data_IF_045763511863
#
_entry.id   IF_045763511863
#
_cell.length_a   1.000
_cell.length_b   1.000
_cell.length_c   1.000
_cell.angle_alpha   90.00
_cell.angle_beta   90.00
_cell.angle_gamma   90.00
#
_symmetry.space_group_name_H-M   'P 1'
#
loop_
_entity.id
_entity.type
_entity.pdbx_description
1 polymer ?
#
# COMPACT_ATOMS: atom_id res chain seq x y z
N UNK A 1 -26.12 5.58 92.58
CA UNK A 1 -27.08 5.06 91.39
C UNK A 1 -27.22 6.17 89.81
N UNK A 2 -26.78 5.31 88.81
CA UNK A 2 -26.90 6.26 87.73
C UNK A 2 -26.22 5.37 86.42
N UNK A 3 -26.70 4.46 85.50
CA UNK A 3 -25.77 3.64 84.71
C UNK A 3 -25.70 4.13 83.08
N UNK A 4 -24.31 4.09 83.01
CA UNK A 4 -24.45 3.88 81.72
C UNK A 4 -24.91 3.05 80.58
N UNK A 5 -26.22 3.88 80.11
CA UNK A 5 -26.60 3.37 78.53
C UNK A 5 -25.92 3.62 77.30
N UNK A 6 -25.02 2.48 76.78
CA UNK A 6 -24.67 2.97 75.84
C UNK A 6 -25.49 1.75 74.69
N UNK A 7 -26.19 2.61 73.61
CA UNK A 7 -26.85 1.85 72.66
C UNK A 7 -26.89 3.01 71.29
N UNK A 8 -25.67 3.21 71.27
CA UNK A 8 -25.49 3.88 69.62
C UNK A 8 -25.71 2.61 69.16
N UNK A 9 -26.97 1.87 68.35
CA UNK A 9 -27.14 1.43 67.17
C UNK A 9 -27.24 1.93 66.16
N UNK A 10 -25.34 2.06 65.03
CA UNK A 10 -25.33 2.71 63.87
C UNK A 10 -26.56 1.41 62.93
N UNK A 11 -27.25 1.94 62.38
CA UNK A 11 -27.79 1.61 60.66
C UNK A 11 -26.59 1.47 59.91
N UNK A 12 -26.38 0.56 59.84
CA UNK A 12 -25.19 0.39 58.24
C UNK A 12 -26.18 0.83 57.04
N UNK A 13 -26.97 1.54 57.05
CA UNK A 13 -27.68 1.77 55.98
C UNK A 13 -26.90 2.06 54.64
N UNK A 14 -27.29 0.86 53.30
CA UNK A 14 -26.49 0.46 52.26
C UNK A 14 -26.41 0.59 51.18
N UNK A 15 -26.02 2.84 51.33
CA UNK A 15 -26.15 3.89 50.46
C UNK A 15 -25.11 3.78 49.83
N UNK A 16 -24.02 3.51 49.23
CA UNK A 16 -22.71 3.58 49.38
C UNK A 16 -22.23 3.47 47.86
N UNK A 17 -23.74 2.76 46.84
CA UNK A 17 -23.45 2.68 45.47
C UNK A 17 -23.84 3.59 44.58
N UNK A 18 -24.14 4.55 44.94
CA UNK A 18 -24.79 5.71 44.11
C UNK A 18 -24.19 6.87 43.91
N UNK A 19 -22.83 7.00 45.13
CA UNK A 19 -22.18 8.38 44.77
C UNK A 19 -21.64 8.74 43.64
N UNK A 20 -21.58 7.62 42.57
CA UNK A 20 -19.92 7.82 41.49
C UNK A 20 -20.63 7.98 39.92
N UNK A 21 -22.24 8.16 40.07
CA UNK A 21 -22.81 8.71 39.52
C UNK A 21 -23.80 10.06 39.23
N UNK A 22 -23.30 10.43 40.65
CA UNK A 22 -24.25 11.59 41.35
C UNK A 22 -24.08 13.19 40.66
N UNK A 23 -22.56 13.05 40.17
CA UNK A 23 -22.46 14.30 39.45
C UNK A 23 -22.45 14.28 37.91
N UNK A 24 -23.25 13.16 37.46
CA UNK A 24 -23.24 13.13 35.63
C UNK A 24 -24.04 13.89 35.15
N UNK A 25 -23.61 14.76 34.01
CA UNK A 25 -24.67 15.30 33.21
C UNK A 25 -25.86 14.56 32.73
N UNK A 26 -26.18 13.21 32.85
CA UNK A 26 -26.80 11.79 32.19
C UNK A 26 -27.85 11.05 32.92
N UNK A 27 -28.78 10.83 32.59
CA UNK A 27 -29.90 10.12 33.50
C UNK A 27 -29.89 8.92 33.43
N UNK A 28 -29.86 7.89 34.49
CA UNK A 28 -29.43 6.57 34.89
C UNK A 28 -29.67 5.71 33.04
N UNK A 29 -30.86 5.96 32.49
CA UNK A 29 -31.21 5.51 31.58
C UNK A 29 -30.42 5.97 30.56
N UNK A 30 -29.57 7.11 30.15
CA UNK A 30 -28.83 7.33 28.91
C UNK A 30 -27.58 6.63 29.31
N UNK A 31 -27.06 6.39 30.76
CA UNK A 31 -25.72 6.19 31.16
C UNK A 31 -25.82 4.57 30.44
N UNK A 32 -27.00 3.70 30.84
CA UNK A 32 -26.87 2.39 30.55
C UNK A 32 -26.83 2.52 28.88
N UNK A 33 -27.63 3.08 28.20
CA UNK A 33 -27.60 3.25 27.00
C UNK A 33 -26.37 3.53 26.13
N UNK A 34 -26.01 4.95 27.05
CA UNK A 34 -24.21 5.24 26.34
C UNK A 34 -23.11 4.07 26.71
N UNK A 35 -23.42 3.59 28.04
CA UNK A 35 -22.84 2.05 28.10
C UNK A 35 -22.72 0.85 27.01
N UNK A 36 -24.12 0.77 26.80
CA UNK A 36 -24.44 -0.17 26.00
C UNK A 36 -23.59 0.25 24.43
N UNK A 37 -24.20 1.31 23.76
CA UNK A 37 -23.90 1.49 22.69
C UNK A 37 -22.29 1.75 22.47
N UNK A 38 -21.61 2.13 23.63
CA UNK A 38 -20.14 2.14 23.27
C UNK A 38 -18.95 1.30 23.27
N UNK A 39 -19.76 0.42 24.06
CA UNK A 39 -19.49 -1.14 24.91
C UNK A 39 -19.71 -2.25 23.70
N UNK A 40 -20.67 -2.15 22.93
CA UNK A 40 -21.08 -2.90 21.66
C UNK A 40 -20.32 -2.73 20.83
N UNK A 41 -19.90 -0.81 20.36
CA UNK A 41 -19.01 -0.72 19.28
C UNK A 41 -17.23 -0.61 19.48
N UNK A 42 -16.97 -0.83 20.98
CA UNK A 42 -15.52 -1.48 21.12
C UNK A 42 -15.09 -2.86 21.06
N UNK A 43 -16.38 -3.76 21.88
CA UNK A 43 -16.26 -5.32 21.47
C UNK A 43 -16.28 -5.51 19.61
N UNK A 44 -17.17 -4.67 18.85
CA UNK A 44 -17.39 -4.74 17.55
C UNK A 44 -15.87 -4.57 17.02
N UNK A 45 -15.10 -3.06 17.52
CA UNK A 45 -14.25 -2.97 16.64
C UNK A 45 -12.76 -3.73 17.49
N UNK A 46 -12.81 -4.52 18.30
CA UNK A 46 -11.41 -5.49 19.03
C UNK A 46 -11.45 -6.81 18.20
N UNK A 47 -12.89 -7.10 17.74
CA UNK A 47 -13.20 -8.48 17.30
C UNK A 47 -12.83 -8.25 15.83
N UNK A 48 -13.32 -7.05 15.38
CA UNK A 48 -13.10 -7.07 13.66
C UNK A 48 -11.89 -6.72 13.24
N UNK A 49 -11.01 -6.05 13.85
CA UNK A 49 -9.00 -5.81 13.95
C UNK A 49 -8.51 -7.05 14.22
N UNK A 50 -8.61 -7.94 15.39
CA UNK A 50 -8.29 -9.29 15.64
C UNK A 50 -8.54 -10.03 14.13
N UNK A 51 -9.42 -10.30 14.02
CA UNK A 51 -10.20 -10.97 12.63
C UNK A 51 -9.07 -10.56 11.41
N UNK A 52 -9.14 -9.26 11.35
CA UNK A 52 -7.69 -8.84 10.29
C UNK A 52 -6.30 -9.51 10.23
N UNK A 53 -5.89 -9.11 11.83
CA UNK A 53 -4.66 -9.24 12.16
C UNK A 53 -4.34 -10.93 11.81
N UNK A 54 -5.41 -11.76 12.46
CA UNK A 54 -5.80 -13.29 12.56
C UNK A 54 -5.21 -14.30 11.00
N UNK A 55 -6.26 -13.49 9.89
CA UNK A 55 -6.67 -13.65 8.54
C UNK A 55 -5.69 -13.43 7.96
N UNK A 56 -4.54 -12.51 8.15
CA UNK A 56 -3.30 -12.19 7.10
C UNK A 56 -1.77 -13.01 8.18
N UNK A 57 -2.16 -13.68 8.89
CA UNK A 57 -1.17 -14.14 10.01
C UNK A 57 -1.21 -15.55 9.49
N UNK A 58 -2.49 -16.45 9.29
CA UNK A 58 -2.96 -17.62 9.18
C UNK A 58 -2.91 -18.06 7.34
N UNK A 59 -3.75 -17.54 6.76
CA UNK A 59 -3.99 -16.76 4.85
C UNK A 59 -2.35 -16.37 4.19
N UNK A 60 -1.49 -17.82 3.97
CA UNK A 60 -0.67 -17.28 3.27
C UNK A 60 -0.96 -16.58 1.88
N UNK A 61 -2.00 -16.72 1.58
CA UNK A 61 -2.57 -15.72 -0.18
C UNK A 61 -2.81 -14.62 0.50
N UNK A 62 -2.78 -13.97 1.84
CA UNK A 62 -3.06 -12.62 2.09
C UNK A 62 -2.03 -12.32 2.61
N UNK A 63 -0.43 -13.08 2.67
CA UNK A 63 0.57 -12.35 3.09
C UNK A 63 1.45 -11.58 2.00
N UNK A 64 0.74 -10.51 1.45
CA UNK A 64 1.34 -9.57 0.49
C UNK A 64 1.70 -8.19 0.98
N UNK A 65 2.56 -7.26 1.03
CA UNK A 65 3.24 -5.84 1.16
C UNK A 65 2.42 -4.85 1.38
N UNK A 66 0.68 -5.07 0.53
CA UNK A 66 -0.35 -4.40 1.21
C UNK A 66 -0.64 -4.49 1.97
N UNK A 67 -1.01 -5.93 2.50
CA UNK A 67 -1.46 -6.10 3.54
C UNK A 67 -1.02 -6.30 4.94
N UNK A 68 0.40 -6.13 5.07
CA UNK A 68 1.00 -5.40 5.93
C UNK A 68 0.95 -4.34 6.56
N UNK A 69 0.27 -2.91 5.25
CA UNK A 69 -0.08 -1.57 6.02
C UNK A 69 -1.37 -2.19 6.41
N UNK A 70 -2.75 -3.03 6.16
CA UNK A 70 -3.62 -2.99 6.25
C UNK A 70 -3.58 -3.62 8.21
N UNK A 71 -2.52 -4.92 8.25
CA UNK A 71 -2.30 -5.17 9.34
C UNK A 71 -1.77 -3.88 10.32
N UNK A 72 -0.58 -3.43 10.30
CA UNK A 72 -1.14 -1.98 10.92
C UNK A 72 -1.76 -0.76 11.58
N UNK A 73 -2.52 -0.86 10.20
CA UNK A 73 -3.59 -0.27 10.66
C UNK A 73 -4.96 -0.88 11.57
N UNK A 74 -4.91 -2.51 11.01
CA UNK A 74 -5.70 -2.72 12.11
C UNK A 74 -5.08 -2.90 13.64
N UNK A 75 -4.09 -2.95 13.73
CA UNK A 75 -3.07 -2.51 15.34
C UNK A 75 -3.15 -1.49 15.82
N UNK A 76 -3.47 -0.36 14.89
CA UNK A 76 -3.88 0.97 15.70
C UNK A 76 -5.35 1.39 15.74
N UNK A 77 -6.33 0.76 15.43
CA UNK A 77 -7.52 0.60 15.43
C UNK A 77 -7.95 -0.30 16.39
N UNK A 78 -7.15 -1.40 16.59
CA UNK A 78 -7.60 -2.33 17.83
C UNK A 78 -6.92 -1.68 19.72
N UNK A 79 -5.74 -0.67 19.25
CA UNK A 79 -5.95 -0.21 20.35
C UNK A 79 -6.73 1.28 20.91
N UNK A 80 -7.21 1.59 19.97
CA UNK A 80 -8.09 2.96 19.86
C UNK A 80 -9.70 2.00 20.51
N UNK A 81 -9.69 0.84 19.36
CA UNK A 81 -11.05 -0.28 20.33
C UNK A 81 -10.91 -0.94 21.90
N UNK A 82 -9.67 -0.87 22.12
CA UNK A 82 -9.32 -1.30 23.64
C UNK A 82 -8.93 -0.39 24.56
N UNK A 83 -8.75 0.19 24.32
CA UNK A 83 -8.04 1.86 25.15
C UNK A 83 -9.48 2.92 24.91
N UNK A 84 -8.85 3.48 24.00
CA UNK A 84 -9.59 5.09 23.54
C UNK A 84 -10.81 5.20 23.79
N UNK A 85 -11.73 4.17 23.46
CA UNK A 85 -13.58 3.90 23.03
C UNK A 85 -13.59 4.13 24.63
N UNK A 86 -13.27 2.92 25.30
CA UNK A 86 -13.54 3.24 26.77
C UNK A 86 -13.23 3.99 28.05
N UNK A 87 -11.84 4.38 27.62
CA UNK A 87 -11.74 5.49 28.48
C UNK A 87 -12.17 6.90 28.00
N UNK A 88 -12.82 7.19 27.20
CA UNK A 88 -13.09 7.99 26.52
C UNK A 88 -14.68 7.82 27.29
N UNK A 89 -15.52 6.88 27.11
CA UNK A 89 -16.70 6.38 27.74
C UNK A 89 -16.98 6.80 29.31
N UNK A 90 -16.10 6.70 30.07
CA UNK A 90 -15.35 6.36 31.40
C UNK A 90 -15.70 8.31 31.60
N UNK A 91 -15.30 8.93 31.01
CA UNK A 91 -14.99 10.19 31.27
C UNK A 91 -16.62 11.00 30.99
N UNK A 92 -17.20 10.44 29.45
CA UNK A 92 -18.46 11.17 29.75
C UNK A 92 -19.61 10.42 30.28
N UNK A 93 -19.64 9.49 30.67
CA UNK A 93 -20.71 8.96 31.49
C UNK A 93 -20.67 9.46 33.32
N UNK A 94 -19.15 9.58 33.55
CA UNK A 94 -18.58 9.67 34.79
C UNK A 94 -18.88 11.62 34.66
N UNK A 95 -18.54 11.80 33.59
CA UNK A 95 -19.06 13.76 33.98
C UNK A 95 -17.76 14.59 34.50
N UNK A 96 -16.64 13.94 34.62
CA UNK A 96 -15.36 14.23 35.11
C UNK A 96 -14.45 13.41 35.27
N UNK A 97 -12.89 13.14 34.93
CA UNK A 97 -12.24 12.75 34.74
C UNK A 97 -11.64 11.99 36.11
N UNK A 98 -11.75 10.63 36.50
CA UNK A 98 -11.51 10.45 38.21
C UNK A 98 -10.06 9.91 38.56
N UNK A 99 -9.50 9.63 37.04
CA UNK A 99 -8.15 8.33 37.27
C UNK A 99 -7.19 9.53 36.85
N UNK A 100 -6.96 10.68 37.34
CA UNK A 100 -5.77 11.53 37.40
C UNK A 100 -5.20 11.50 36.51
N UNK A 101 -4.10 13.10 37.20
CA UNK A 101 -3.47 13.59 35.68
C UNK A 101 -2.69 12.80 35.00
N UNK A 102 -1.78 12.00 35.20
CA UNK A 102 -0.64 10.55 34.38
C UNK A 102 -1.48 9.92 34.15
N UNK A 103 -2.76 8.74 33.99
CA UNK A 103 -3.18 8.48 33.27
C UNK A 103 -4.34 9.33 32.58
N UNK A 104 -5.06 10.41 32.53
CA UNK A 104 -4.96 11.28 31.40
C UNK A 104 -4.00 11.18 30.32
N UNK A 105 -3.09 11.78 30.95
CA UNK A 105 -1.65 12.57 30.17
C UNK A 105 -1.26 11.48 28.85
N UNK A 106 -1.48 10.27 29.56
CA UNK A 106 -1.09 9.01 29.12
C UNK A 106 -2.00 8.64 27.67
N UNK A 107 -3.37 8.27 28.53
CA UNK A 107 -4.33 8.51 27.70
C UNK A 107 -4.61 9.08 26.38
N UNK A 108 -4.48 10.17 26.58
CA UNK A 108 -4.24 11.52 25.55
C UNK A 108 -3.03 10.88 24.75
N UNK A 109 -1.93 10.72 25.27
CA UNK A 109 -0.50 10.67 24.24
C UNK A 109 -0.50 9.37 23.64
N UNK A 110 -1.36 8.52 24.04
CA UNK A 110 -1.84 6.68 23.15
C UNK A 110 -2.37 7.55 22.13
N UNK A 111 -3.97 7.85 22.28
CA UNK A 111 -5.21 8.27 21.87
C UNK A 111 -4.48 9.23 20.53
N UNK A 112 -3.94 10.12 20.67
CA UNK A 112 -3.42 10.97 19.16
C UNK A 112 -1.88 10.44 18.66
N UNK A 113 -0.93 9.18 19.59
CA UNK A 113 -0.18 9.06 18.43
C UNK A 113 -0.58 7.61 17.72
N UNK A 114 -1.73 6.84 18.04
CA UNK A 114 -2.28 5.87 17.63
C UNK A 114 -3.20 6.59 16.28
N UNK A 115 -3.77 7.24 16.36
CA UNK A 115 -4.68 7.98 15.51
C UNK A 115 -3.80 8.66 14.60
N UNK A 116 -3.00 9.56 14.77
CA UNK A 116 -1.66 10.11 13.68
C UNK A 116 -1.38 8.80 12.89
N UNK A 117 -0.86 7.66 13.22
CA UNK A 117 -0.07 6.44 12.98
C UNK A 117 -1.35 6.39 12.15
N UNK A 118 -2.71 5.58 12.19
CA UNK A 118 -3.79 5.70 11.41
C UNK A 118 -3.55 6.55 10.13
N UNK A 119 -3.43 7.61 10.32
CA UNK A 119 -3.56 8.71 9.29
C UNK A 119 -2.00 8.42 8.30
N UNK A 120 -1.22 8.26 8.90
CA UNK A 120 0.41 8.19 8.16
C UNK A 120 0.17 6.80 7.46
N UNK A 121 -0.65 5.76 8.12
CA UNK A 121 -1.11 4.41 7.29
C UNK A 121 -1.49 4.70 6.08
N UNK A 122 -2.92 5.23 6.19
CA UNK A 122 -3.51 5.51 4.80
C UNK A 122 -2.75 6.52 4.29
N UNK A 123 -2.36 7.55 4.58
CA UNK A 123 -1.46 8.30 3.39
C UNK A 123 -0.23 7.08 2.62
N UNK A 124 0.55 6.66 3.12
CA UNK A 124 1.19 5.33 2.49
C UNK A 124 1.07 4.17 1.93
N UNK A 125 -0.52 3.88 2.59
CA UNK A 125 -1.28 3.32 1.31
C UNK A 125 -1.96 3.79 0.28
N UNK A 126 -1.97 5.11 0.07
CA UNK A 126 -2.15 6.32 -1.18
C UNK A 126 -1.29 6.38 -1.70
N UNK A 127 0.22 6.73 -1.39
CA UNK A 127 1.23 6.67 -1.86
C UNK A 127 1.91 5.46 -3.18
N UNK A 128 2.17 3.98 -1.89
CA UNK A 128 1.67 3.14 -2.55
C UNK A 128 0.89 2.56 -3.94
N UNK A 129 -0.15 2.94 -3.55
CA UNK A 129 -1.28 2.52 -4.56
C UNK A 129 -1.04 3.50 -5.88
N UNK A 130 -0.52 5.07 -5.77
CA UNK A 130 -0.23 6.17 -6.77
C UNK A 130 1.11 5.27 -7.30
N UNK A 131 1.80 4.61 -6.85
CA UNK A 131 2.87 4.47 -7.51
C UNK A 131 3.29 2.67 -8.38
N UNK A 132 2.20 2.02 -7.33
CA UNK A 132 1.69 0.88 -8.17
C UNK A 132 0.75 1.18 -9.60
N UNK A 133 -0.44 2.35 -9.73
CA UNK A 133 -0.11 2.40 -10.83
C UNK A 133 0.32 3.14 -11.78
N UNK A 134 1.00 4.23 -11.51
CA UNK A 134 1.49 5.01 -12.58
C UNK A 134 2.79 4.06 -13.55
N UNK A 135 3.83 3.42 -11.71
CA UNK A 135 5.24 2.58 -12.21
C UNK A 135 5.12 0.76 -12.32
N UNK A 136 3.60 0.27 -12.96
CA UNK A 136 3.59 -1.14 -12.92
C UNK A 136 4.33 -2.01 -13.05
N UNK A 137 6.00 -1.73 -13.65
CA UNK A 137 6.92 -2.67 -13.65
C UNK A 137 7.96 -2.53 -13.09
N UNK A 138 8.07 -1.02 -12.77
CA UNK A 138 9.26 -0.75 -12.04
C UNK A 138 9.17 -0.69 -10.24
N UNK A 139 8.08 0.25 -10.08
CA UNK A 139 7.64 -0.24 -8.51
C UNK A 139 7.23 -1.32 -7.67
N UNK A 140 6.15 -2.47 -8.52
CA UNK A 140 6.28 -3.51 -7.75
C UNK A 140 7.06 -4.64 -7.83
N UNK A 141 8.44 -4.52 -8.60
CA UNK A 141 9.22 -5.67 -8.72
C UNK A 141 10.47 -5.14 -7.81
N UNK A 142 10.67 -3.87 -7.45
CA UNK A 142 11.46 -3.21 -6.07
C UNK A 142 11.15 -3.27 -4.96
N UNK A 143 9.67 -3.22 -4.59
CA UNK A 143 8.79 -3.18 -3.35
C UNK A 143 9.19 -4.74 -2.49
N UNK A 144 9.61 -4.40 -1.63
CA UNK A 144 9.91 -5.65 -0.96
C UNK A 144 8.81 -5.30 0.77
N UNK A 145 8.80 -6.76 1.55
CA UNK A 145 7.96 -6.74 2.87
C UNK A 145 9.22 -5.57 3.88
N UNK A 146 10.52 -5.76 3.69
CA UNK A 146 11.41 -5.14 4.60
C UNK A 146 11.30 -3.36 4.63
N UNK A 147 10.60 -2.96 2.68
CA UNK A 147 10.74 -1.17 2.80
C UNK A 147 9.14 -1.18 3.52
N UNK A 148 8.36 -1.96 3.21
CA UNK A 148 7.08 -1.54 3.96
C UNK A 148 7.02 -1.14 5.58
N UNK A 149 7.64 -2.22 6.64
CA UNK A 149 7.85 -2.97 7.48
C UNK A 149 8.72 -1.56 7.80
N UNK A 150 9.96 -0.92 7.36
CA UNK A 150 10.54 0.54 7.35
C UNK A 150 9.19 1.54 7.40
N UNK A 151 8.91 2.10 6.25
CA UNK A 151 7.42 2.81 6.04
C UNK A 151 6.84 2.46 7.48
N UNK A 152 6.02 1.40 7.83
CA UNK A 152 5.49 1.38 8.90
C UNK A 152 5.98 1.90 10.43
N UNK A 153 7.30 1.14 10.33
CA UNK A 153 7.87 2.21 11.64
C UNK A 153 8.37 2.96 11.48
N UNK A 154 8.35 3.92 10.51
CA UNK A 154 8.55 5.28 10.72
C UNK A 154 7.68 6.38 11.07
N UNK A 155 5.75 5.96 9.89
CA UNK A 155 4.79 6.28 10.81
C UNK A 155 4.48 6.31 11.95
N UNK A 156 5.00 5.04 12.48
CA UNK A 156 4.94 5.29 14.10
C UNK A 156 5.83 5.88 14.72
N UNK A 157 7.08 5.59 14.59
CA UNK A 157 8.32 6.63 15.59
C UNK A 157 7.63 7.99 15.21
N UNK A 158 7.56 8.13 13.95
CA UNK A 158 7.32 9.85 13.45
C UNK A 158 5.49 10.29 14.38
N UNK A 159 4.86 9.27 14.52
CA UNK A 159 3.62 9.85 15.50
C UNK A 159 4.06 10.14 16.73
N UNK A 160 4.87 9.36 17.33
CA UNK A 160 5.32 9.22 18.84
C UNK A 160 6.32 10.34 18.54
N UNK A 161 6.98 10.61 18.12
CA UNK A 161 7.83 12.04 18.41
C UNK A 161 7.04 13.00 17.92
N UNK A 162 5.98 13.41 17.68
CA UNK A 162 5.09 14.46 17.15
C UNK A 162 3.99 15.23 18.18
N UNK A 163 3.46 13.51 18.64
CA UNK A 163 2.62 13.16 19.63
C UNK A 163 3.03 13.51 21.59
N UNK A 164 3.41 12.28 21.73
CA UNK A 164 3.81 11.73 22.89
C UNK A 164 4.94 13.54 23.70
N UNK A 165 6.02 13.76 23.17
CA UNK A 165 6.37 14.69 23.79
C UNK A 165 5.89 16.02 23.94
N UNK A 166 5.03 16.38 23.06
CA UNK A 166 4.02 17.39 23.31
C UNK A 166 2.98 17.37 24.30
N UNK A 167 2.60 16.44 23.97
CA UNK A 167 1.35 16.14 25.41
C UNK A 167 1.80 16.03 26.73
N UNK A 168 3.11 15.17 26.76
CA UNK A 168 3.54 14.59 28.06
C UNK A 168 4.38 15.70 28.48
N UNK A 169 5.43 16.72 27.50
CA UNK A 169 6.21 17.41 28.73
C UNK A 169 5.91 19.20 28.31
N UNK A 170 4.65 19.43 27.75
CA UNK A 170 4.10 20.91 27.80
C UNK A 170 3.88 21.78 28.47
N UNK A 171 3.52 20.96 29.98
CA UNK A 171 3.26 20.90 31.30
C UNK A 171 4.69 21.55 31.67
N UNK A 172 5.56 20.70 31.55
CA UNK A 172 6.67 21.66 32.20
C UNK A 172 7.82 23.10 31.40
N UNK A 173 7.16 22.48 29.66
CA UNK A 173 7.56 24.09 29.40
C UNK A 173 6.81 25.18 29.30
N UNK A 174 5.51 25.16 29.84
CA UNK A 174 5.04 25.95 30.70
C UNK A 174 5.21 26.39 32.00
N UNK A 175 6.04 26.00 32.93
CA UNK A 175 6.04 25.86 33.96
C UNK A 175 4.93 25.06 34.98
N UNK A 176 4.11 24.75 34.48
CA UNK A 176 2.86 24.06 35.14
C UNK A 176 1.93 23.68 34.38
N UNK A 177 1.04 22.43 35.44
CA UNK A 177 -0.20 22.19 34.69
C UNK A 177 -0.96 22.92 34.94
N UNK A 178 -1.91 23.12 33.24
CA UNK A 178 -3.23 23.85 33.54
C UNK A 178 -4.36 23.42 33.48
N UNK A 179 -4.04 22.28 33.18
CA UNK A 179 -5.79 21.30 32.97
C UNK A 179 -5.82 21.14 34.56
N UNK A 180 -6.98 21.24 35.07
CA UNK A 180 -8.47 21.24 36.36
C UNK A 180 -7.81 19.82 36.48
N UNK A 181 -8.05 19.14 37.76
CA UNK A 181 -7.62 17.67 38.18
C UNK A 181 -9.76 17.09 37.85
N UNK A 182 -10.13 17.43 37.39
CA UNK A 182 -11.47 16.78 37.62
C UNK A 182 -11.59 17.08 35.73
N UNK A 183 -10.89 17.39 35.09
CA UNK A 183 -10.83 17.60 33.16
C UNK A 183 -9.37 16.82 32.68
N UNK A 184 -10.31 16.02 31.58
CA UNK A 184 -9.02 15.43 30.67
C UNK A 184 -8.91 16.38 28.80
N UNK A 185 -8.30 17.12 28.58
CA UNK A 185 -7.65 17.90 27.28
C UNK A 185 -6.42 18.00 27.06
N UNK A 186 -5.85 18.21 25.77
CA UNK A 186 -4.52 18.58 25.73
C UNK A 186 -4.11 20.20 26.24
N UNK A 187 -3.56 20.27 26.92
CA UNK A 187 -2.84 21.86 27.41
C UNK A 187 -2.64 22.52 26.48
N UNK A 188 -1.90 22.34 25.09
CA UNK A 188 -1.84 23.51 24.51
C UNK A 188 -2.75 23.35 23.22
N UNK A 189 -3.64 22.87 23.26
CA UNK A 189 -5.32 23.15 22.03
C UNK A 189 -5.76 24.28 23.32
N UNK A 190 -5.57 24.48 24.46
CA UNK A 190 -6.67 26.13 25.00
C UNK A 190 -6.46 26.85 24.06
N UNK A 191 -5.17 27.09 23.27
CA UNK A 191 -5.68 28.05 22.34
C UNK A 191 -5.69 27.77 20.38
N UNK A 192 -7.19 28.04 20.42
CA UNK A 192 -7.52 27.55 18.99
C UNK A 192 -6.97 28.07 18.02
N UNK A 193 -5.76 29.01 17.58
CA UNK A 193 -4.84 28.86 16.64
C UNK A 193 -3.70 27.90 16.68
N UNK A 194 -3.70 27.29 17.62
CA UNK A 194 -2.51 25.81 17.79
C UNK A 194 -3.51 24.77 17.35
N UNK A 195 -4.48 24.64 18.00
CA UNK A 195 -5.13 23.81 17.55
C UNK A 195 -5.75 23.61 15.89
N UNK A 196 -6.45 24.79 15.72
CA UNK A 196 -6.57 24.31 13.97
C UNK A 196 -5.02 24.62 13.19
N UNK A 197 -3.71 25.16 13.87
CA UNK A 197 -2.80 24.78 13.28
C UNK A 197 -2.15 23.50 12.67
N UNK A 198 -2.42 22.82 13.99
CA UNK A 198 -2.62 21.07 14.44
C UNK A 198 -3.24 20.59 13.63
N UNK A 199 -4.41 20.42 13.75
CA UNK A 199 -5.53 19.94 12.33
C UNK A 199 -5.51 20.43 10.84
N UNK A 200 -4.44 21.42 10.56
CA UNK A 200 -4.33 21.83 8.95
C UNK A 200 -3.27 20.22 8.67
N UNK A 201 -1.58 20.45 10.02
CA UNK A 201 -0.73 19.79 9.31
C UNK A 201 -1.33 18.04 9.71
N UNK A 202 -1.85 17.61 10.77
CA UNK A 202 -2.43 16.50 11.37
C UNK A 202 -3.76 15.72 10.12
N UNK A 203 -4.67 16.72 9.49
CA UNK A 203 -5.95 16.26 8.71
C UNK A 203 -6.59 16.94 7.82
N UNK A 204 -6.02 17.93 7.29
CA UNK A 204 -6.41 18.59 6.21
C UNK A 204 -5.24 18.43 5.33
N UNK A 205 -3.87 18.78 5.39
CA UNK A 205 -3.26 18.21 3.93
C UNK A 205 -2.76 16.80 3.88
N UNK A 206 -3.16 16.05 4.82
CA UNK A 206 -2.95 14.69 4.77
C UNK A 206 -4.03 14.03 3.94
N UNK A 207 -5.45 15.07 4.03
CA UNK A 207 -6.90 14.29 3.13
C UNK A 207 -6.51 15.29 2.06
N UNK A 208 -6.24 16.17 1.93
CA UNK A 208 -5.91 16.96 0.53
C UNK A 208 -4.76 16.43 -0.41
N UNK A 209 -4.45 15.60 0.39
CA UNK A 209 -2.69 14.77 -0.85
C UNK A 209 -3.71 13.41 -0.26
N UNK A 210 -4.35 12.79 -0.07
CA UNK A 210 -5.09 11.27 -0.45
C UNK A 210 -6.25 11.70 -1.65
N UNK A 211 -6.44 12.87 -1.68
CA UNK A 211 -7.92 13.28 -2.36
C UNK A 211 -6.96 13.50 -4.12
N UNK A 212 -5.85 14.39 -4.10
CA UNK A 212 -5.24 14.52 -4.98
C UNK A 212 -4.61 13.00 -5.62
N UNK A 213 -3.76 12.32 -4.98
CA UNK A 213 -3.63 10.94 -5.21
C UNK A 213 -4.66 9.99 -6.17
N UNK A 214 -5.34 9.88 -5.02
CA UNK A 214 -6.58 9.44 -5.91
C UNK A 214 -7.56 9.46 -7.21
N UNK A 215 -7.29 11.09 -7.43
CA UNK A 215 -7.89 11.45 -8.72
C UNK A 215 -6.80 11.19 -9.88
N UNK A 216 -5.41 11.37 -9.27
CA UNK A 216 -4.09 11.48 -10.27
C UNK A 216 -4.52 9.55 -10.56
N UNK A 217 -4.30 8.49 -9.68
CA UNK A 217 -5.16 6.88 -9.57
C UNK A 217 -6.16 6.84 -10.67
N UNK A 218 -7.09 7.35 -10.25
CA UNK A 218 -8.53 7.45 -11.14
C UNK A 218 -8.15 7.64 -13.00
N UNK A 219 -7.88 8.98 -13.41
CA UNK A 219 -7.25 9.32 -14.14
C UNK A 219 -6.31 8.41 -15.08
N UNK A 220 -5.20 8.23 -14.24
CA UNK A 220 -4.57 6.88 -14.73
C UNK A 220 -5.24 5.80 -15.40
N UNK A 221 -6.06 5.22 -14.56
CA UNK A 221 -7.16 3.95 -14.30
C UNK A 221 -7.51 4.19 -16.16
N UNK A 222 -8.77 5.39 -16.01
CA UNK A 222 -9.28 5.94 -17.12
C UNK A 222 -8.55 6.03 -18.58
N UNK A 223 -7.38 6.21 -18.44
CA UNK A 223 -6.34 6.45 -19.66
C UNK A 223 -5.99 4.90 -20.09
N UNK A 224 -6.10 4.24 -19.21
CA UNK A 224 -5.43 3.29 -19.27
C UNK A 224 -6.57 2.26 -20.11
N UNK A 225 -7.72 2.17 -19.79
CA UNK A 225 -8.98 1.42 -20.17
C UNK A 225 -8.88 2.38 -21.86
N UNK A 226 -9.31 3.56 -22.02
CA UNK A 226 -8.87 4.24 -23.34
C UNK A 226 -8.59 3.67 -23.91
N UNK A 227 -6.77 3.15 -23.75
CA UNK A 227 -5.91 2.98 -24.50
C UNK A 227 -6.10 1.30 -25.24
N UNK A 228 -6.65 0.53 -24.33
CA UNK A 228 -6.99 -1.20 -24.99
C UNK A 228 -8.02 -0.73 -25.46
N UNK A 229 -9.28 -0.05 -25.19
CA UNK A 229 -10.57 -0.17 -26.01
C UNK A 229 -9.95 0.55 -27.52
N UNK A 230 -8.92 1.72 -27.87
CA UNK A 230 -8.39 2.19 -29.07
C UNK A 230 -8.04 0.88 -29.66
N UNK A 231 -6.78 0.44 -28.95
CA UNK A 231 -6.47 -1.23 -29.63
C UNK A 231 -7.41 -2.10 -29.96
N UNK A 232 -7.81 -2.30 -29.48
CA UNK A 232 -9.07 -3.46 -29.74
C UNK A 232 -9.91 -2.82 -31.29
N UNK A 233 -10.43 -1.79 -30.76
CA UNK A 233 -11.26 -1.00 -32.23
C UNK A 233 -10.03 -1.25 -33.67
N UNK A 234 -8.76 -1.12 -32.96
CA UNK A 234 -7.88 -0.93 -34.43
C UNK A 234 -7.33 -2.67 -34.88
N UNK A 235 -7.79 -3.50 -34.02
CA UNK A 235 -7.82 -4.91 -34.65
C UNK A 235 -9.20 -5.69 -35.12
N UNK A 236 -10.25 -4.67 -35.08
CA UNK A 236 -11.30 -5.09 -36.12
C UNK A 236 -11.88 -4.49 -37.19
N UNK A 237 -11.04 -4.35 -37.97
CA UNK A 237 -11.34 -3.42 -39.00
C UNK A 237 -10.36 -3.50 -39.79
N UNK A 238 -10.07 -4.27 -41.31
CA UNK A 238 -8.80 -4.41 -42.23
C UNK A 238 -8.15 -5.67 -42.18
N UNK A 239 -8.75 -6.36 -43.65
CA UNK A 239 -8.85 -7.16 -44.61
C UNK A 239 -7.55 -8.05 -44.90
N UNK A 240 -7.90 -9.19 -45.94
CA UNK A 240 -7.22 -10.30 -45.76
C UNK A 240 -6.02 -9.83 -47.19
N UNK A 241 -4.92 -11.22 -47.15
CA UNK A 241 -3.62 -10.90 -47.73
C UNK A 241 -3.84 -10.25 -49.42
N UNK A 242 -4.03 -9.11 -49.85
CA UNK A 242 -3.54 -8.65 -51.17
C UNK A 242 -2.64 -8.94 -51.80
N UNK A 243 -2.23 -9.49 -52.55
CA UNK A 243 -0.98 -9.91 -53.05
C UNK A 243 -0.53 -8.89 -53.95
N UNK A 244 0.96 -8.41 -53.52
CA UNK A 244 1.87 -7.18 -54.44
C UNK A 244 3.12 -7.64 -54.06
N UNK A 245 3.79 -8.32 -55.05
CA UNK A 245 5.63 -8.69 -55.37
C UNK A 245 5.36 -6.64 -55.83
N UNK A 246 6.43 -6.21 -55.63
CA UNK A 246 7.91 -6.62 -55.23
C UNK A 246 8.20 -4.83 -54.44
N UNK A 247 8.78 -5.18 -53.17
CA UNK A 247 10.42 -5.51 -53.40
C UNK A 247 10.78 -5.90 -51.58
N UNK A 248 11.98 -6.27 -51.11
CA UNK A 248 12.44 -6.40 -49.69
C UNK A 248 13.76 -6.35 -49.83
N UNK A 249 14.04 -5.71 -48.43
CA UNK A 249 15.27 -5.30 -47.81
C UNK A 249 16.33 -4.29 -48.26
N UNK A 250 16.49 -3.26 -47.84
CA UNK A 250 17.76 -3.44 -46.98
C UNK A 250 18.05 -2.49 -46.12
N UNK A 251 18.18 -2.22 -44.77
CA UNK A 251 18.35 -1.13 -43.79
C UNK A 251 19.94 -1.35 -43.61
N UNK A 252 20.16 -0.13 -44.72
CA UNK A 252 21.59 0.23 -44.00
C UNK A 252 21.73 1.44 -44.89
N UNK A 253 22.92 2.03 -44.67
CA UNK A 253 24.10 3.58 -44.46
C UNK A 253 23.38 5.10 -44.23
N UNK A 254 23.81 5.64 -43.54
CA UNK A 254 25.17 6.13 -43.98
C UNK A 254 24.96 6.90 -45.11
N UNK A 255 24.87 8.76 -44.45
CA UNK A 255 25.23 9.74 -45.54
C UNK A 255 26.48 9.74 -45.69
N UNK A 256 26.71 9.02 -47.25
CA UNK A 256 28.41 10.16 -48.02
C UNK A 256 28.02 10.65 -48.60
N UNK A 257 28.49 11.87 -48.31
CA UNK A 257 28.46 13.21 -49.49
C UNK A 257 28.97 12.65 -51.19
N UNK A 258 28.16 13.32 -51.99
CA UNK A 258 28.62 13.58 -53.10
C UNK A 258 28.39 14.99 -53.98
N UNK A 259 28.96 15.91 -54.26
CA UNK A 259 29.31 17.07 -55.01
C UNK A 259 28.37 17.15 -56.34
N UNK A 260 27.69 18.85 -56.16
CA UNK A 260 27.73 19.45 -57.62
C UNK A 260 27.40 21.02 -57.06
N UNK A 261 27.77 21.27 -57.88
CA UNK A 261 28.16 22.70 -57.41
C UNK A 261 27.65 23.80 -58.61
N UNK A 262 27.39 25.17 -57.86
CA UNK A 262 27.00 26.13 -58.61
C UNK A 262 26.90 27.28 -57.45
N UNK A 263 28.09 28.54 -56.65
CA UNK A 263 28.16 29.54 -57.43
C UNK A 263 27.35 30.73 -56.76
N UNK A 264 27.35 31.23 -55.32
CA UNK A 264 27.83 32.47 -54.98
C UNK A 264 27.28 34.00 -55.60
N UNK A 265 26.53 34.99 -54.44
CA UNK A 265 27.59 35.19 -53.17
C UNK A 265 26.33 35.93 -52.37
N UNK A 266 26.82 36.12 -50.99
CA UNK A 266 26.03 37.44 -50.05
C UNK A 266 25.57 36.83 -48.58
N UNK A 267 25.62 37.41 -47.64
CA UNK A 267 26.52 38.07 -47.04
C UNK A 267 26.46 37.84 -45.69
N UNK A 268 27.70 38.08 -45.13
CA UNK A 268 27.88 38.11 -44.02
C UNK A 268 27.91 37.52 -42.39
N UNK A 269 29.31 36.81 -41.92
CA UNK A 269 29.62 37.53 -40.18
C UNK A 269 29.99 35.91 -39.77
N UNK A 270 31.36 36.06 -38.55
CA UNK A 270 32.07 35.18 -38.22
C UNK A 270 31.75 34.65 -36.93
N UNK A 271 32.32 33.50 -36.42
CA UNK A 271 33.13 32.80 -35.27
C UNK A 271 33.64 32.23 -35.50
N UNK A 272 35.44 31.85 -35.37
CA UNK A 272 36.40 30.63 -35.33
C UNK A 272 36.21 30.50 -33.81
N UNK A 273 36.74 29.17 -33.82
CA UNK A 273 37.91 28.28 -34.20
C UNK A 273 37.33 26.83 -33.53
N UNK A 274 37.27 26.08 -34.28
CA UNK A 274 38.25 24.66 -34.69
C UNK A 274 39.00 24.38 -33.47
N UNK A 275 39.28 22.67 -33.62
CA UNK A 275 39.10 22.12 -35.00
C UNK A 275 39.17 20.11 -34.77
N UNK A 276 38.84 19.66 -35.67
CA UNK A 276 38.85 18.06 -35.82
C UNK A 276 39.91 17.60 -35.22
N UNK A 277 40.45 15.78 -35.13
CA UNK A 277 39.80 14.96 -35.40
C UNK A 277 40.43 13.62 -35.63
N UNK A 278 39.40 12.60 -36.03
CA UNK A 278 39.49 11.03 -36.87
C UNK A 278 40.20 9.65 -35.95
N UNK A 279 39.53 9.04 -35.74
CA UNK A 279 40.09 7.51 -35.61
C UNK A 279 40.68 6.94 -36.68
N UNK A 280 41.46 5.56 -36.54
CA UNK A 280 40.49 4.41 -36.05
C UNK A 280 41.53 3.35 -35.73
N UNK A 281 41.25 2.69 -34.94
CA UNK A 281 41.06 0.65 -34.42
C UNK A 281 42.07 0.23 -34.25
N UNK A 282 41.46 -0.96 -33.37
CA UNK A 282 42.42 -2.22 -33.39
C UNK A 282 43.62 -2.91 -31.93
N UNK A 283 43.21 -4.16 -31.67
CA UNK A 283 44.28 -4.77 -30.73
C UNK A 283 45.15 -5.31 -30.94
N UNK A 284 46.09 -5.30 -30.26
CA UNK A 284 46.70 -6.63 -29.28
C UNK A 284 48.11 -6.31 -28.30
N UNK A 285 47.93 -7.34 -27.33
CA UNK A 285 49.02 -7.76 -26.47
C UNK A 285 50.09 -7.57 -26.10
N UNK A 286 51.16 -7.93 -25.61
CA UNK A 286 52.54 -8.42 -24.39
C UNK A 286 52.70 -7.50 -23.88
N UNK A 287 53.97 -7.53 -22.75
CA UNK A 287 54.09 -8.83 -21.82
C UNK A 287 55.03 -8.31 -20.95
N UNK A 288 55.33 -9.71 -19.89
CA UNK A 288 56.49 -9.27 -18.46
C UNK A 288 55.95 -8.11 -17.81
N UNK A 289 56.95 -8.28 -15.85
CA UNK A 289 56.97 -9.51 -15.38
C UNK A 289 57.28 -8.56 -13.57
N UNK A 290 56.78 -9.34 -12.59
CA UNK A 290 57.88 -10.00 -11.95
C UNK A 290 56.71 -10.73 -10.71
N UNK A 291 57.32 -11.62 -10.37
CA UNK A 291 57.36 -12.32 -8.72
C UNK A 291 56.17 -11.46 -7.55
N UNK A 292 56.39 -12.02 -6.60
CA UNK A 292 56.33 -13.43 -5.85
C UNK A 292 55.23 -14.04 -4.71
N UNK A 293 55.11 -15.38 -4.72
CA UNK A 293 55.13 -16.02 -3.47
C UNK A 293 53.86 -15.86 -2.55
N UNK A 294 52.98 -16.82 -2.00
CA UNK A 294 53.09 -18.12 -1.37
C UNK A 294 51.69 -18.92 -1.18
N UNK A 295 51.24 -19.55 -1.23
CA UNK A 295 51.51 -21.71 -1.08
C UNK A 295 51.29 -22.48 -0.82
N UNK A 296 50.25 -23.67 -1.06
CA UNK A 296 49.72 -24.74 -0.04
C UNK A 296 48.80 -25.44 -1.11
N UNK A 297 49.32 -25.96 -1.91
CA UNK A 297 48.97 -27.86 -1.70
C UNK A 297 47.82 -28.77 -1.08
N UNK A 298 46.99 -30.29 -1.61
CA UNK A 298 48.13 -30.18 -2.98
C UNK A 298 46.42 -31.16 -3.51
N UNK A 299 47.25 -31.75 -4.29
CA UNK A 299 46.56 -32.79 -5.60
C UNK A 299 46.28 -34.54 -4.84
N UNK A 300 45.75 -35.32 -5.30
CA UNK A 300 45.98 -36.31 -6.51
C UNK A 300 44.64 -36.59 -6.89
N UNK A 301 44.22 -37.18 -8.11
CA UNK A 301 44.82 -37.33 -9.73
C UNK A 301 44.71 -38.47 -10.61
N UNK A 302 44.23 -38.31 -12.08
CA UNK A 302 44.55 -39.55 -13.30
C UNK A 302 43.40 -38.77 -14.02
N UNK A 303 44.20 -39.09 -15.06
CA UNK A 303 43.92 -38.60 -16.98
C UNK A 303 43.57 -39.64 -17.71
N UNK A 304 42.79 -39.78 -18.96
CA UNK A 304 43.82 -40.20 -19.99
C UNK A 304 43.38 -39.69 -21.26
N UNK A 305 44.10 -39.02 -22.43
CA UNK A 305 43.63 -37.99 -23.40
C UNK A 305 42.91 -38.85 -24.74
N UNK A 306 42.53 -38.46 -25.85
CA UNK A 306 42.82 -38.69 -26.93
C UNK A 306 43.95 -38.10 -27.97
N UNK A 307 43.95 -38.56 -29.31
CA UNK A 307 42.95 -37.51 -30.34
C UNK A 307 42.87 -38.56 -31.64
N UNK A 308 41.97 -37.27 -33.06
CA UNK A 308 41.90 -37.86 -34.22
C UNK A 308 42.78 -38.19 -34.77
N UNK A 309 42.28 -39.37 -36.01
CA UNK A 309 42.70 -39.11 -37.72
C UNK A 309 41.42 -39.11 -38.58
N UNK A 310 42.19 -38.41 -39.75
CA UNK A 310 41.48 -37.48 -40.86
C UNK A 310 42.00 -38.42 -42.42
N UNK A 311 41.69 -39.37 -43.04
CA UNK A 311 42.19 -39.19 -44.26
C UNK A 311 41.17 -39.84 -45.82
N UNK A 312 41.50 -39.19 -46.46
CA UNK A 312 41.13 -38.69 -47.72
C UNK A 312 41.14 -40.41 -48.96
N UNK A 313 40.17 -40.84 -49.58
CA UNK A 313 41.02 -41.63 -51.03
C UNK A 313 40.52 -42.61 -51.73
N UNK A 314 39.69 -42.05 -52.64
CA UNK A 314 39.68 -42.53 -54.28
C UNK A 314 39.01 -44.16 -54.45
N UNK A 315 38.71 -44.26 -55.66
CA UNK A 315 37.89 -45.02 -56.89
C UNK A 315 37.51 -46.18 -56.52
N UNK A 316 36.98 -46.40 -57.60
CA UNK A 316 36.50 -47.75 -58.21
C UNK A 316 35.28 -48.13 -58.75
N UNK A 317 34.28 -47.79 -59.73
CA UNK A 317 33.00 -48.49 -59.49
C UNK A 317 33.11 -49.59 -60.61
N UNK A 318 31.41 -49.95 -60.99
CA UNK A 318 30.88 -50.51 -62.07
C UNK A 318 29.48 -50.51 -61.63
N UNK A 319 28.87 -50.47 -63.07
CA UNK A 319 27.44 -50.37 -63.65
C UNK A 319 26.40 -51.39 -63.38
N UNK A 320 25.10 -51.13 -62.64
CA UNK A 320 24.08 -51.51 -63.69
C UNK A 320 23.14 -51.22 -63.67
N UNK A 321 21.88 -50.83 -64.44
CA UNK A 321 20.38 -49.95 -64.58
C UNK A 321 19.24 -51.02 -64.36
N UNK A 322 18.56 -50.56 -63.24
CA UNK A 322 17.37 -50.57 -63.70
C UNK A 322 16.60 -49.41 -62.95
N UNK A 323 15.51 -48.65 -64.44
CA UNK A 323 14.99 -47.20 -64.70
C UNK A 323 13.39 -47.65 -64.50
N UNK A 324 12.95 -47.20 -63.50
CA UNK A 324 11.65 -46.67 -63.35
C UNK A 324 11.16 -45.54 -62.66
N UNK A 325 10.47 -44.17 -62.95
CA UNK A 325 10.24 -43.21 -62.14
C UNK A 325 9.93 -42.77 -60.59
N UNK A 326 10.15 -42.63 -59.84
CA UNK A 326 9.76 -41.77 -58.69
C UNK A 326 8.71 -40.49 -59.09
N UNK A 327 7.30 -40.22 -58.68
CA UNK A 327 6.36 -39.46 -59.18
C UNK A 327 6.63 -38.51 -58.29
N UNK A 328 6.50 -37.25 -58.72
CA UNK A 328 6.74 -36.05 -57.73
C UNK A 328 4.91 -36.23 -56.78
N UNK A 329 5.40 -36.19 -55.90
CA UNK A 329 4.52 -36.07 -54.62
C UNK A 329 4.48 -36.07 -53.08
N UNK A 330 4.38 -34.31 -52.37
CA UNK A 330 4.64 -34.36 -50.91
C UNK A 330 5.83 -33.89 -50.14
N UNK A 331 5.49 -32.22 -50.53
CA UNK A 331 6.71 -31.45 -49.83
C UNK A 331 5.67 -30.23 -49.68
N UNK A 332 4.50 -29.84 -50.20
CA UNK A 332 3.51 -28.60 -49.66
C UNK A 332 2.93 -28.58 -47.93
N UNK A 333 2.39 -29.95 -48.06
CA UNK A 333 1.38 -30.09 -47.05
C UNK A 333 2.09 -30.02 -45.46
N UNK A 334 2.99 -30.64 -45.55
CA UNK A 334 4.06 -30.87 -43.89
C UNK A 334 4.90 -29.18 -43.63
N UNK A 335 4.99 -28.56 -44.97
CA UNK A 335 5.06 -26.96 -44.46
C UNK A 335 4.01 -26.26 -44.09
N UNK A 336 3.14 -26.54 -44.52
CA UNK A 336 1.59 -25.48 -43.82
C UNK A 336 1.36 -26.04 -42.18
N UNK A 337 1.42 -27.37 -42.21
CA UNK A 337 1.05 -28.40 -40.82
C UNK A 337 1.77 -27.69 -40.23
N UNK A 338 2.85 -27.27 -40.05
CA UNK A 338 4.31 -26.65 -39.42
C UNK A 338 4.07 -24.86 -38.81
N UNK A 339 3.45 -24.25 -40.41
CA UNK A 339 3.54 -22.72 -40.24
C UNK A 339 2.04 -22.62 -39.61
N UNK A 340 0.89 -23.46 -39.70
CA UNK A 340 -0.31 -23.13 -38.89
C UNK A 340 -0.50 -23.59 -37.47
N UNK A 341 0.77 -24.80 -37.49
CA UNK A 341 0.61 -25.08 -36.11
C UNK A 341 1.18 -24.06 -34.99
N UNK A 342 2.74 -23.26 -35.64
CA UNK A 342 3.26 -22.29 -34.93
C UNK A 342 2.27 -20.82 -34.77
N UNK A 343 1.62 -20.32 -36.02
CA UNK A 343 0.90 -19.21 -35.93
C UNK A 343 -0.09 -19.36 -35.14
N UNK A 344 -0.80 -20.69 -34.57
CA UNK A 344 -1.71 -21.13 -33.83
C UNK A 344 -1.52 -21.44 -32.16
N UNK A 345 0.22 -21.79 -32.04
CA UNK A 345 0.94 -21.23 -30.95
C UNK A 345 1.03 -19.94 -30.74
N UNK A 346 1.05 -19.19 -31.39
CA UNK A 346 1.09 -17.95 -30.98
C UNK A 346 -0.13 -17.00 -30.62
N UNK A 347 -1.28 -17.42 -31.27
CA UNK A 347 -2.36 -16.72 -31.38
C UNK A 347 -2.82 -17.29 -29.78
N UNK A 348 -2.95 -18.38 -29.73
CA UNK A 348 -3.07 -19.29 -28.15
C UNK A 348 -2.27 -18.48 -27.31
N UNK A 349 -1.13 -18.07 -27.34
CA UNK A 349 -0.21 -17.51 -26.22
C UNK A 349 -0.22 -15.96 -26.38
N UNK A 350 -0.61 -14.97 -27.37
CA UNK A 350 -0.98 -14.12 -27.09
C UNK A 350 -2.82 -13.71 -26.86
N UNK A 351 -3.42 -14.70 -26.99
CA UNK A 351 -4.62 -14.49 -26.45
C UNK A 351 -5.06 -14.70 -24.59
N UNK A 352 -4.09 -15.82 -24.35
CA UNK A 352 -4.05 -16.21 -22.67
C UNK A 352 -3.20 -14.99 -22.23
N UNK A 353 -2.28 -14.41 -22.83
CA UNK A 353 -1.38 -12.96 -22.04
C UNK A 353 -2.60 -11.71 -22.65
N UNK A 354 -3.83 -11.53 -24.02
CA UNK A 354 -4.76 -10.68 -23.18
C UNK A 354 -5.64 -10.90 -22.11
N UNK A 355 -5.95 -12.27 -22.10
CA UNK A 355 -6.83 -12.69 -20.97
C UNK A 355 -6.18 -12.59 -19.55
N UNK A 356 -5.13 -13.28 -19.34
CA UNK A 356 -4.24 -12.85 -17.77
C UNK A 356 -3.71 -11.12 -17.56
N UNK A 357 -3.80 -10.48 -18.61
CA UNK A 357 -3.93 -9.19 -18.77
C UNK A 357 -4.98 -7.88 -17.94
N UNK A 358 -5.77 -8.59 -19.03
CA UNK A 358 -7.24 -8.23 -18.54
C UNK A 358 -8.15 -8.43 -17.19
N UNK A 359 -7.40 -9.92 -16.79
CA UNK A 359 -7.84 -10.31 -15.39
C UNK A 359 -7.32 -9.59 -14.18
N UNK A 360 -5.61 -9.29 -14.45
CA UNK A 360 -4.60 -8.16 -13.51
C UNK A 360 -5.58 -7.03 -13.53
N UNK A 361 -5.83 -6.42 -14.54
CA UNK A 361 -6.50 -5.04 -14.87
C UNK A 361 -7.73 -4.88 -13.71
N UNK A 362 -8.82 -6.09 -14.14
CA UNK A 362 -9.78 -6.29 -13.20
C UNK A 362 -9.72 -6.30 -11.57
N UNK A 363 -8.31 -7.14 -11.56
CA UNK A 363 -8.16 -7.19 -10.16
C UNK A 363 -7.19 -5.90 -9.44
N UNK A 364 -6.91 -5.08 -10.15
CA UNK A 364 -6.28 -3.69 -9.66
C UNK A 364 -7.49 -2.70 -9.63
N UNK A 365 -8.78 -2.90 -10.28
CA UNK A 365 -10.04 -2.66 -10.15
C UNK A 365 -10.66 -2.58 -8.50
N UNK A 366 -10.84 -3.91 -8.81
CA UNK A 366 -11.54 -4.04 -7.08
C UNK A 366 -10.61 -3.55 -6.18
N UNK A 367 -9.32 -3.71 -6.01
CA UNK A 367 -8.49 -3.45 -5.18
C UNK A 367 -8.33 -2.00 -4.74
N UNK A 368 -8.70 -0.71 -6.13
CA UNK A 368 -8.79 0.27 -6.25
C UNK A 368 -9.92 0.89 -5.36
N UNK A 369 -11.13 0.12 -5.42
CA UNK A 369 -12.29 0.61 -4.96
C UNK A 369 -12.72 -0.25 -3.48
N UNK A 370 -11.69 -0.97 -3.13
CA UNK A 370 -11.19 -1.01 -1.62
C UNK A 370 -10.58 0.23 -0.86
N UNK A 371 -10.07 0.63 -1.57
CA UNK A 371 -9.05 2.00 -0.65
C UNK A 371 -9.94 3.48 -1.25
N UNK A 372 -10.73 3.30 -2.05
CA UNK A 372 -11.72 4.57 -2.04
C UNK A 372 -12.57 4.55 -1.06
N UNK A 373 -13.14 3.09 -0.31
CA UNK A 373 -14.38 2.86 0.51
C UNK A 373 -13.28 3.48 2.42
N UNK A 374 -12.70 2.95 1.65
CA UNK A 374 -11.58 3.04 3.26
C UNK A 374 -11.37 4.99 3.74
N UNK A 375 -10.76 5.46 2.71
CA UNK A 375 -10.68 6.49 2.34
C UNK A 375 -11.95 7.80 2.46
N UNK A 376 -13.38 7.19 1.30
CA UNK A 376 -14.52 7.71 1.92
C UNK A 376 -14.88 7.50 3.71
N UNK A 377 -14.50 6.63 4.56
CA UNK A 377 -14.93 6.20 5.71
C UNK A 377 -14.14 7.02 6.37
N UNK A 378 -12.94 6.96 6.45
CA UNK A 378 -12.07 8.04 6.80
C UNK A 378 -12.69 9.56 7.11
N UNK A 379 -12.93 10.04 5.35
CA UNK A 379 -13.32 12.08 5.44
C UNK A 379 -14.76 11.75 5.94
N UNK A 380 -15.54 10.70 5.73
CA UNK A 380 -16.84 11.49 6.27
C UNK A 380 -16.57 10.81 7.80
N UNK A 381 -16.20 10.44 8.20
CA UNK A 381 -15.91 10.07 10.05
C UNK A 381 -15.18 11.33 11.12
N UNK A 382 -14.52 11.40 9.93
CA UNK A 382 -13.04 12.83 10.58
C UNK A 382 -13.14 14.22 10.32
N UNK A 383 -14.17 14.41 9.22
CA UNK A 383 -14.55 15.73 8.80
C UNK A 383 -15.18 16.98 9.59
N UNK A 384 -16.11 16.03 10.33
CA UNK A 384 -17.36 16.65 11.55
C UNK A 384 -16.43 17.15 12.79
N UNK A 385 -15.58 16.34 13.52
CA UNK A 385 -14.75 16.72 14.20
C UNK A 385 -13.76 18.33 14.20
N UNK A 386 -12.82 18.30 12.53
CA UNK A 386 -12.32 19.16 12.47
C UNK A 386 -13.03 20.20 11.88
N UNK A 387 -14.12 19.78 11.42
CA UNK A 387 -15.02 21.39 10.77
C UNK A 387 -15.16 21.82 12.54
N UNK A 388 -15.60 21.59 12.98
CA UNK A 388 -15.67 22.13 14.91
C UNK A 388 -14.71 22.75 15.10
N UNK A 389 -13.26 21.71 15.31
CA UNK A 389 -11.93 22.90 15.49
C UNK A 389 -11.89 23.92 14.73
N UNK A 390 -12.33 24.05 13.24
CA UNK A 390 -12.51 25.27 12.37
C UNK A 390 -13.24 26.21 12.89
N UNK A 391 -14.22 26.12 13.27
CA UNK A 391 -15.78 26.93 13.84
C UNK A 391 -15.13 27.25 15.18
N UNK A 392 -14.85 26.85 16.01
CA UNK A 392 -13.67 26.87 17.17
C UNK A 392 -13.05 28.13 17.60
N UNK A 393 -12.30 28.11 16.12
CA UNK A 393 -11.21 29.04 16.05
C UNK A 393 -11.67 30.44 16.08
N UNK A 394 -12.74 30.50 15.27
CA UNK A 394 -13.37 32.11 15.11
C UNK A 394 -15.27 31.98 16.30
N UNK A 395 -15.45 31.07 16.64
CA UNK A 395 -16.33 31.05 17.34
C UNK A 395 -16.05 29.71 18.84
N UNK A 396 -15.91 30.00 19.97
CA UNK A 396 -16.11 29.27 21.05
C UNK A 396 -17.42 28.57 21.38
N UNK A 397 -18.08 29.62 21.65
CA UNK A 397 -19.23 29.21 22.52
C UNK A 397 -20.25 28.77 21.60
N UNK A 398 -19.95 28.49 20.09
CA UNK A 398 -21.11 28.24 18.90
C UNK A 398 -21.14 26.58 19.23
N UNK A 399 -20.10 25.83 19.77
CA UNK A 399 -20.05 24.21 19.78
C UNK A 399 -20.39 24.20 21.09
N UNK A 400 -21.88 23.12 21.22
CA UNK A 400 -21.92 22.61 22.83
C UNK A 400 -20.99 21.15 23.06
N UNK A 401 -20.69 21.09 24.21
CA UNK A 401 -20.31 19.66 24.45
C UNK A 401 -20.92 18.68 23.83
N UNK A 402 -21.73 18.22 23.77
CA UNK A 402 -22.81 17.13 23.22
C UNK A 402 -22.12 16.57 21.76
N UNK A 403 -21.99 18.04 21.01
CA UNK A 403 -21.44 18.11 19.20
C UNK A 403 -19.69 17.38 19.64
N UNK A 404 -19.20 18.14 20.37
CA UNK A 404 -17.73 17.38 20.54
C UNK A 404 -17.64 16.25 20.63
N UNK A 405 -18.53 15.84 21.63
CA UNK A 405 -18.25 14.09 22.31
C UNK A 405 -19.12 13.26 21.10
N UNK A 406 -19.90 13.93 20.43
CA UNK A 406 -20.51 13.46 18.70
C UNK A 406 -19.14 13.30 17.65
N UNK A 407 -18.68 14.20 17.80
CA UNK A 407 -17.75 14.07 16.47
C UNK A 407 -16.39 13.50 16.77
N UNK A 408 -16.41 13.15 18.63
CA UNK A 408 -14.91 12.26 18.94
C UNK A 408 -15.23 10.95 18.67
N UNK A 409 -16.81 10.37 19.26
CA UNK A 409 -16.98 9.04 19.09
C UNK A 409 -17.37 9.05 17.62
N UNK A 410 -17.55 9.75 16.42
CA UNK A 410 -17.36 9.71 15.09
C UNK A 410 -15.94 9.02 14.42
N UNK A 411 -15.19 9.83 14.98
CA UNK A 411 -13.63 9.62 14.60
C UNK A 411 -13.21 8.03 14.96
N UNK A 412 -13.45 8.10 16.21
CA UNK A 412 -13.40 6.33 16.55
C UNK A 412 -14.33 5.23 15.84
N UNK A 413 -15.44 5.55 15.48
CA UNK A 413 -16.03 4.28 14.53
C UNK A 413 -15.57 4.22 13.23
N UNK A 414 -14.64 5.11 12.71
CA UNK A 414 -13.63 4.94 11.70
C UNK A 414 -13.08 3.74 11.89
N UNK A 415 -12.25 3.53 12.82
CA UNK A 415 -11.53 2.20 12.98
C UNK A 415 -12.42 0.72 13.24
N UNK A 416 -13.43 0.80 13.42
CA UNK A 416 -14.93 -0.29 13.77
C UNK A 416 -15.66 -0.10 12.04
N UNK A 417 -15.10 0.58 11.13
CA UNK A 417 -15.68 0.58 9.93
C UNK A 417 -14.17 0.01 8.98
N UNK A 418 -12.86 -0.51 9.12
CA UNK A 418 -12.48 -0.58 8.52
C UNK A 418 -12.57 -2.19 8.40
N UNK A 419 -12.63 -2.94 9.16
CA UNK A 419 -12.62 -4.46 8.83
C UNK A 419 -13.72 -5.02 8.08
N UNK A 420 -14.80 -4.10 8.23
CA UNK A 420 -15.83 -4.42 6.96
C UNK A 420 -15.60 -4.06 6.00
N UNK A 421 -15.05 -2.65 5.43
CA UNK A 421 -14.42 -2.28 4.16
C UNK A 421 -13.26 -3.74 3.73
N UNK A 422 -12.49 -4.01 4.24
CA UNK A 422 -11.91 -4.85 3.80
C UNK A 422 -12.72 -6.49 3.70
N UNK A 423 -13.49 -6.47 4.45
CA UNK A 423 -14.42 -8.14 4.45
C UNK A 423 -15.63 -7.79 3.14
N UNK A 424 -15.98 -6.38 2.99
CA UNK A 424 -16.52 -6.33 1.41
C UNK A 424 -16.02 -6.14 0.42
N UNK A 425 -14.77 -5.60 0.66
CA UNK A 425 -14.24 -5.40 -0.81
C UNK A 425 -13.27 -6.67 -1.36
N UNK A 426 -12.79 -7.22 -0.50
CA UNK A 426 -11.90 -8.35 -0.69
C UNK A 426 -12.33 -9.72 -0.78
N UNK A 427 -12.82 -10.55 -1.12
CA UNK A 427 -13.02 -12.24 -1.47
C UNK A 427 -12.45 -13.17 -0.53
N UNK A 428 -10.94 -12.87 -0.12
CA UNK A 428 -10.29 -13.27 0.40
C UNK A 428 -10.29 -13.18 1.88
N UNK A 429 -10.49 -12.19 2.23
CA UNK A 429 -10.73 -11.92 3.41
C UNK A 429 -11.69 -12.36 3.66
N UNK A 430 -13.18 -12.21 3.15
CA UNK A 430 -14.97 -12.58 3.38
C UNK A 430 -14.55 -13.93 3.67
N UNK A 431 -13.88 -14.89 3.10
CA UNK A 431 -13.46 -16.25 2.80
C UNK A 431 -12.65 -16.56 4.40
N UNK A 432 -11.81 -15.53 4.57
CA UNK A 432 -11.14 -16.26 5.87
C UNK A 432 -11.57 -15.54 6.94
N UNK A 433 -12.61 -15.12 7.15
CA UNK A 433 -13.48 -14.21 8.25
C UNK A 433 -14.10 -15.53 8.65
N UNK A 434 -15.16 -16.50 7.24
CA UNK A 434 -16.14 -17.10 7.23
C UNK A 434 -15.42 -18.20 7.81
N UNK A 435 -14.13 -18.94 7.52
CA UNK A 435 -13.21 -19.69 8.08
C UNK A 435 -12.57 -19.91 9.63
N UNK A 436 -12.51 -18.54 9.90
CA UNK A 436 -11.70 -18.31 10.98
C UNK A 436 -13.09 -18.42 11.76
N UNK A 437 -14.10 -17.38 11.37
CA UNK A 437 -15.46 -17.56 12.40
C UNK A 437 -15.86 -19.17 13.04
N UNK A 438 -15.93 -20.00 12.07
CA UNK A 438 -16.31 -21.52 12.00
C UNK A 438 -15.10 -22.47 12.25
N UNK A 439 -14.55 -21.76 12.82
CA UNK A 439 -13.30 -22.54 13.48
C UNK A 439 -12.54 -23.32 12.88
N UNK A 440 -12.63 -23.34 11.26
CA UNK A 440 -12.59 -24.42 10.00
C UNK A 440 -10.91 -24.42 9.67
N UNK A 441 -9.73 -23.63 10.79
CA UNK A 441 -8.52 -23.35 10.20
C UNK A 441 -7.83 -24.34 9.43
N UNK A 442 -8.33 -25.59 9.32
CA UNK A 442 -7.36 -26.60 8.29
C UNK A 442 -8.00 -26.34 6.91
N UNK A 443 -9.46 -26.20 6.65
CA UNK A 443 -9.77 -25.74 5.33
C UNK A 443 -9.17 -24.27 4.58
N UNK A 444 -8.35 -23.11 5.31
CA UNK A 444 -7.53 -22.00 4.97
C UNK A 444 -5.91 -22.60 4.96
N UNK A 445 -5.37 -23.83 5.35
CA UNK A 445 -4.26 -24.30 5.12
C UNK A 445 -4.17 -24.81 3.69
N UNK A 446 -5.15 -25.48 3.33
CA UNK A 446 -5.32 -26.56 2.28
C UNK A 446 -5.90 -25.63 1.15
N UNK A 447 -6.62 -24.67 0.82
CA UNK A 447 -6.54 -23.61 -0.12
C UNK A 447 -5.24 -23.43 -0.62
N UNK A 448 -4.47 -24.32 -1.53
CA UNK A 448 -3.56 -24.39 -2.60
C UNK A 448 -3.77 -23.74 -3.34
#
# INVERSE_FOLDING_TARGET
>A
METLNFSNTTNISSDDNTSLFSGSPYSTVEIVLIILVAGSLSLITVIGNILVMLSIKVNRNLQTVNNYFLFSLACADLIIGVCSMNLYTVYIVIGYWPLGAVVCDLWLAVDYVVSNASVMNLLIISFDRYFCVTKPLSYPARRSTKMAGLMIAAAWVLSFILWAPAILFWQFIVGGRTVPPDECYIQFFSNPAVTFGTAIAAFYLPVVIMIYLYWRISKASRSRMRRDSRKTSGTSLGEGPSHSQEDGCESQNNCITTRDAQVDPGDEKEKLQQNNGSRPCQEERTDQVDSKADSNQASTSKDTAAPTLLQKGLNGGKQTNQTQPPSPQNSAADRQSMATRTLFKVTKQSAVAKWKRKGISSREKKVTRTIMAILVAFVATWTPYNVMVLINTFCSICIPNSLWTIGYWLCYINSTINPACYALCNTTFKNTFKHLLLCQYKNIRTAR
#
